data_IF_187904201074
#
_entry.id   IF_187904201074
#
_cell.length_a   1.000
_cell.length_b   1.000
_cell.length_c   1.000
_cell.angle_alpha   90.00
_cell.angle_beta   90.00
_cell.angle_gamma   90.00
#
_symmetry.space_group_name_H-M   'P 1'
#
loop_
_entity.id
_entity.type
_entity.pdbx_description
1 polymer ?
#
# COMPACT_ATOMS: atom_id res chain seq x y z
N UNK A 1 -6.74 -43.97 -1.40
CA UNK A 1 -5.96 -42.71 -1.17
C UNK A 1 -6.89 -41.36 -0.27
N UNK A 2 -6.81 -40.88 0.90
CA UNK A 2 -7.50 -39.76 1.41
C UNK A 2 -6.06 -38.42 1.04
N UNK A 3 -6.76 -37.33 0.66
CA UNK A 3 -5.38 -36.51 0.85
C UNK A 3 -5.62 -35.79 1.98
N UNK A 4 -4.00 -35.69 2.36
CA UNK A 4 -3.40 -35.61 3.62
C UNK A 4 -3.81 -34.34 3.61
N UNK A 5 -4.47 -34.68 5.09
CA UNK A 5 -4.78 -33.35 6.28
C UNK A 5 -3.55 -32.50 6.42
N UNK A 6 -3.11 -31.59 6.15
CA UNK A 6 -1.82 -30.47 6.29
C UNK A 6 -1.96 -30.50 7.70
N UNK A 7 -0.67 -30.68 8.72
CA UNK A 7 -0.77 -30.41 9.88
C UNK A 7 -0.76 -28.96 10.47
N UNK A 8 -1.28 -29.51 11.56
CA UNK A 8 -1.94 -28.26 12.53
C UNK A 8 -0.21 -27.78 12.73
N UNK A 9 0.28 -26.97 12.62
CA UNK A 9 1.41 -25.32 13.06
C UNK A 9 1.73 -24.68 12.37
N UNK A 10 0.71 -23.90 11.19
CA UNK A 10 1.76 -22.71 11.09
C UNK A 10 0.68 -21.66 11.40
N UNK A 11 1.69 -20.68 12.36
CA UNK A 11 1.00 -19.56 12.84
C UNK A 11 1.36 -18.48 11.71
N UNK A 12 0.08 -18.43 10.77
CA UNK A 12 -0.16 -18.07 9.56
C UNK A 12 0.59 -16.63 9.49
N UNK A 13 1.93 -16.82 8.58
CA UNK A 13 2.48 -15.65 7.69
C UNK A 13 1.00 -14.78 7.18
N UNK A 14 1.47 -13.74 8.01
CA UNK A 14 0.51 -12.47 7.48
C UNK A 14 0.55 -11.97 5.87
N UNK A 15 -0.17 -12.46 4.76
CA UNK A 15 0.04 -12.34 3.06
C UNK A 15 -0.29 -10.79 2.89
N UNK A 16 0.71 -10.75 2.54
CA UNK A 16 1.21 -9.29 1.81
C UNK A 16 1.57 -9.54 0.43
N UNK A 17 0.54 -8.64 -0.76
CA UNK A 17 1.15 -8.77 -2.12
C UNK A 17 1.60 -7.26 -2.13
N UNK A 18 2.69 -7.74 -3.11
CA UNK A 18 3.78 -6.35 -3.65
C UNK A 18 2.99 -6.13 -5.31
N UNK A 19 2.84 -5.07 -5.56
CA UNK A 19 3.19 -4.86 -7.19
C UNK A 19 3.82 -3.50 -7.55
N UNK A 20 5.14 -4.48 -8.32
CA UNK A 20 6.68 -3.42 -8.25
C UNK A 20 6.30 -3.35 -10.04
N UNK A 21 7.19 -1.83 -10.52
CA UNK A 21 7.45 -1.98 -11.57
C UNK A 21 7.45 -0.61 -12.06
N UNK A 22 7.34 0.01 -13.70
CA UNK A 22 8.23 1.10 -14.11
C UNK A 22 7.00 2.15 -13.69
N UNK A 23 7.11 3.12 -13.64
CA UNK A 23 6.00 4.28 -13.78
C UNK A 23 5.53 4.64 -15.41
N UNK A 24 4.31 4.88 -14.94
CA UNK A 24 3.37 4.39 -16.03
C UNK A 24 2.87 3.19 -16.47
N UNK A 25 3.40 2.07 -15.94
CA UNK A 25 3.07 0.61 -16.45
C UNK A 25 1.71 -0.27 -15.85
N UNK A 26 0.68 1.12 -15.66
CA UNK A 26 -0.66 0.48 -15.20
C UNK A 26 -0.78 0.39 -13.79
N UNK A 27 0.29 -0.31 -12.92
CA UNK A 27 0.45 -1.11 -11.78
C UNK A 27 -1.13 -0.57 -10.44
N UNK A 28 -1.44 1.04 -10.29
CA UNK A 28 -2.47 1.60 -9.63
C UNK A 28 -3.77 0.71 -10.21
N UNK A 29 -4.16 1.07 -11.35
CA UNK A 29 -5.16 0.17 -11.65
C UNK A 29 -5.13 -1.26 -11.50
N UNK A 30 -3.89 -1.98 -11.58
CA UNK A 30 -3.36 -3.76 -11.20
C UNK A 30 -4.17 -3.65 -9.62
N UNK A 31 -3.62 -2.84 -8.61
CA UNK A 31 -3.68 -3.12 -7.40
C UNK A 31 -5.43 -2.83 -6.67
N UNK A 32 -5.81 -1.46 -7.53
CA UNK A 32 -7.25 -1.23 -7.28
C UNK A 32 -8.45 -2.15 -7.28
N UNK A 33 -7.57 -3.14 -8.33
CA UNK A 33 -9.00 -4.14 -9.09
C UNK A 33 -8.23 -5.07 -8.29
N UNK A 34 -7.52 -5.39 -7.62
CA UNK A 34 -6.74 -6.67 -6.21
C UNK A 34 -7.56 -6.28 -4.86
N UNK A 35 -7.23 -4.96 -4.66
CA UNK A 35 -7.98 -4.23 -3.11
C UNK A 35 -9.73 -4.89 -3.23
N UNK A 36 -10.37 -4.06 -4.55
CA UNK A 36 -11.54 -4.50 -4.73
C UNK A 36 -11.78 -6.33 -4.70
N UNK A 37 -11.26 -7.28 -5.18
CA UNK A 37 -10.96 -8.23 -5.29
C UNK A 37 -11.25 -8.88 -4.13
N UNK A 38 -10.34 -9.19 -3.19
CA UNK A 38 -10.21 -9.39 -1.96
C UNK A 38 -10.08 -8.69 -0.81
N UNK A 39 -10.72 -7.85 -0.65
CA UNK A 39 -11.00 -6.46 0.29
C UNK A 39 -9.80 -5.97 0.92
N UNK A 40 -8.68 -5.86 0.22
CA UNK A 40 -7.32 -4.94 0.72
C UNK A 40 -7.47 -3.51 0.40
N UNK A 41 -6.47 -3.35 1.30
CA UNK A 41 -5.79 -1.45 1.18
C UNK A 41 -4.43 -1.35 0.77
N UNK A 42 -4.66 -0.51 0.39
CA UNK A 42 -2.98 0.07 -0.81
C UNK A 42 -2.07 0.87 0.34
N UNK A 43 -0.87 -0.10 0.06
CA UNK A 43 0.43 1.18 1.05
C UNK A 43 1.00 1.41 -0.70
N UNK A 44 1.10 3.24 -0.81
CA UNK A 44 1.76 3.43 -1.78
C UNK A 44 2.98 3.26 -1.67
N UNK A 45 4.30 2.95 -2.35
CA UNK A 45 5.75 2.58 -2.26
C UNK A 45 6.25 3.87 -3.34
N UNK A 46 5.47 4.60 -3.48
CA UNK A 46 6.55 6.10 -4.66
C UNK A 46 6.70 7.19 -3.88
N UNK A 47 8.25 7.55 -3.79
CA UNK A 47 8.98 8.69 -3.09
C UNK A 47 8.12 9.76 -3.37
N UNK A 48 7.56 10.17 -4.46
CA UNK A 48 7.44 11.41 -4.59
C UNK A 48 5.36 12.07 -3.99
N UNK A 49 4.71 10.40 -4.24
CA UNK A 49 3.46 10.45 -3.48
C UNK A 49 3.39 11.00 -2.44
N UNK A 50 4.19 10.61 -1.40
CA UNK A 50 4.06 11.33 -0.03
C UNK A 50 3.89 12.62 0.16
N UNK A 51 4.57 13.51 -0.68
CA UNK A 51 4.27 14.74 -0.47
C UNK A 51 2.69 15.25 -0.86
N UNK A 52 2.31 16.26 -0.48
CA UNK A 52 1.35 17.02 -0.02
C UNK A 52 1.36 17.74 -0.93
N UNK A 53 0.18 18.01 -2.07
CA UNK A 53 0.04 19.09 -3.02
C UNK A 53 0.67 18.85 -4.72
N UNK A 54 1.25 17.78 -4.44
CA UNK A 54 2.29 17.53 -5.69
C UNK A 54 1.46 16.21 -6.39
N UNK A 55 0.72 16.50 -7.11
CA UNK A 55 -0.11 16.09 -7.72
C UNK A 55 -0.17 14.91 -8.88
N UNK A 56 -0.42 16.03 -9.89
CA UNK A 56 -0.14 16.19 -11.45
C UNK A 56 0.63 15.24 -11.52
N UNK A 57 2.18 15.61 -11.49
CA UNK A 57 3.07 15.49 -11.69
C UNK A 57 4.01 14.01 -10.86
N UNK A 58 3.71 13.70 -10.08
CA UNK A 58 3.29 11.98 -9.46
C UNK A 58 2.94 11.11 -9.36
N UNK A 59 1.48 11.40 -10.44
CA UNK A 59 0.50 10.59 -10.60
C UNK A 59 -0.17 9.78 -9.77
N UNK A 60 -0.99 10.98 -8.74
CA UNK A 60 -1.57 10.11 -7.77
C UNK A 60 -2.88 10.29 -7.99
N UNK A 61 -3.23 9.05 -7.91
CA UNK A 61 -5.00 8.72 -8.22
C UNK A 61 -5.77 9.68 -7.63
N UNK A 62 -7.01 9.68 -8.46
CA UNK A 62 -8.04 10.52 -8.48
C UNK A 62 -8.42 9.96 -6.37
N UNK A 63 -9.48 10.78 -5.83
CA UNK A 63 -10.00 10.43 -4.94
C UNK A 63 -10.05 11.46 -3.65
N UNK A 64 -10.85 10.89 -2.29
CA UNK A 64 -11.27 12.02 -1.31
C UNK A 64 -10.37 11.40 -0.07
N UNK A 65 -10.08 12.52 0.73
CA UNK A 65 -9.07 12.25 1.66
C UNK A 65 -10.47 11.97 2.91
N UNK A 66 -9.70 10.59 3.57
CA UNK A 66 -10.82 9.90 4.63
C UNK A 66 -9.70 10.70 6.06
N UNK A 67 -9.60 11.65 6.65
CA UNK A 67 -9.30 11.84 7.62
C UNK A 67 -9.45 10.71 9.29
N UNK A 68 -10.23 10.12 9.32
CA UNK A 68 -10.46 8.95 10.18
C UNK A 68 -9.53 8.05 9.78
N UNK A 69 -8.81 7.51 8.66
CA UNK A 69 -8.06 6.19 8.43
C UNK A 69 -6.69 7.38 8.12
N UNK A 70 -6.57 8.35 7.43
CA UNK A 70 -5.68 8.95 7.26
C UNK A 70 -5.03 8.60 5.67
N UNK A 71 -6.35 8.20 4.94
CA UNK A 71 -5.87 7.73 3.98
C UNK A 71 -6.62 8.56 3.05
N UNK A 72 -5.71 8.75 1.51
CA UNK A 72 -6.53 8.65 -0.04
C UNK A 72 -7.87 7.64 -0.55
N UNK A 73 -8.57 8.10 -0.42
CA UNK A 73 -10.21 7.06 -0.71
C UNK A 73 -10.15 6.80 -2.55
N UNK A 74 -9.85 5.80 -3.42
CA UNK A 74 -9.51 6.35 -4.73
C UNK A 74 -10.98 5.00 -5.12
N UNK A 75 -11.77 4.88 -5.53
CA UNK A 75 -12.96 3.99 -6.35
C UNK A 75 -13.30 3.14 -4.97
N UNK A 76 -13.49 3.62 -3.68
CA UNK A 76 -13.37 2.94 -2.68
C UNK A 76 -12.64 2.05 -1.80
N UNK A 77 -11.38 2.51 -2.59
CA UNK A 77 -10.09 1.97 -1.62
C UNK A 77 -9.26 2.50 -1.13
N UNK A 78 -8.95 2.53 -0.01
CA UNK A 78 -8.06 3.43 1.22
C UNK A 78 -6.58 3.11 0.23
N UNK A 79 -6.08 4.37 -0.15
CA UNK A 79 -4.32 4.55 -0.39
C UNK A 79 -3.75 5.03 0.94
N UNK A 80 -2.69 4.66 1.44
CA UNK A 80 -1.78 5.17 2.23
C UNK A 80 -0.78 5.12 1.84
N UNK A 81 0.16 6.09 2.48
CA UNK A 81 1.52 6.90 2.25
C UNK A 81 1.19 7.90 1.34
N UNK A 82 -0.18 8.62 0.88
CA UNK A 82 -0.05 9.84 0.17
C UNK A 82 -0.55 11.00 0.75
N UNK A 83 0.44 11.64 0.54
CA UNK A 83 -0.10 13.17 1.14
C UNK A 83 0.30 13.12 2.32
N UNK A 84 1.05 12.18 3.38
CA UNK A 84 1.47 12.33 4.92
C UNK A 84 2.89 13.05 5.12
N UNK A 85 3.33 14.10 4.36
CA UNK A 85 4.36 15.09 4.66
C UNK A 85 4.19 16.09 3.72
N UNK A 86 4.89 17.47 4.07
CA UNK A 86 5.02 18.79 3.73
C UNK A 86 6.44 18.46 2.65
N UNK A 87 5.93 18.86 1.08
CA UNK A 87 6.97 19.12 0.11
C UNK A 87 8.73 19.30 1.06
N UNK A 88 8.22 20.37 2.09
CA UNK A 88 9.64 21.10 2.92
C UNK A 88 10.36 20.59 3.75
N UNK A 89 9.72 19.20 4.12
CA UNK A 89 9.93 17.96 5.13
C UNK A 89 10.59 17.14 4.54
N UNK A 90 11.65 16.32 5.38
CA UNK A 90 12.60 15.32 4.86
C UNK A 90 11.81 13.59 5.34
N UNK A 91 11.62 13.16 3.93
CA UNK A 91 10.75 12.24 4.06
C UNK A 91 11.83 10.99 3.34
N UNK A 92 12.34 9.43 3.99
CA UNK A 92 13.50 8.76 3.62
C UNK A 92 12.99 7.25 3.65
N UNK A 93 13.81 6.37 3.27
CA UNK A 93 13.36 5.00 2.92
C UNK A 93 13.02 4.51 4.93
N UNK A 94 13.69 4.67 5.68
CA UNK A 94 13.68 4.53 7.43
C UNK A 94 12.31 4.49 7.78
N UNK A 95 11.34 5.94 6.95
CA UNK A 95 10.37 6.68 7.63
C UNK A 95 8.98 5.66 6.63
N UNK A 96 9.07 5.68 5.81
CA UNK A 96 8.19 4.77 4.69
C UNK A 96 8.32 3.32 5.29
N UNK A 97 9.67 2.70 5.77
CA UNK A 97 9.81 1.19 6.11
C UNK A 97 9.18 1.59 7.41
N UNK A 98 9.31 2.70 8.56
CA UNK A 98 8.41 2.50 9.90
C UNK A 98 7.02 2.73 9.46
N UNK A 99 6.40 3.73 8.51
CA UNK A 99 4.89 4.00 8.77
C UNK A 99 4.53 2.82 7.81
N UNK A 100 5.04 1.83 6.54
CA UNK A 100 4.28 0.82 6.23
C UNK A 100 4.10 -0.57 6.89
N UNK A 101 5.36 -1.16 7.68
CA UNK A 101 4.80 -1.77 8.64
C UNK A 101 3.91 -1.12 9.81
N UNK A 102 3.65 -0.37 10.39
CA UNK A 102 2.71 0.30 11.13
C UNK A 102 1.22 0.09 10.13
N UNK A 103 1.16 0.56 9.56
CA UNK A 103 -0.04 0.07 8.34
C UNK A 103 -0.33 -0.88 7.76
N UNK A 104 1.07 -2.01 7.59
CA UNK A 104 0.10 -3.10 7.38
C UNK A 104 -0.16 -3.91 8.64
N UNK A 105 0.29 -4.04 9.78
CA UNK A 105 -0.28 -4.04 11.68
C UNK A 105 -1.83 -3.87 11.06
N UNK A 106 -2.27 -2.60 10.90
CA UNK A 106 -2.91 -2.38 11.10
C UNK A 106 -4.23 -2.50 10.14
N UNK A 107 -4.22 -2.69 8.55
CA UNK A 107 -4.52 -3.20 7.83
C UNK A 107 -5.12 -5.19 8.15
N UNK A 108 -3.83 -5.74 8.21
CA UNK A 108 -4.13 -6.73 8.81
C UNK A 108 -5.06 -7.61 10.35
N UNK A 109 -5.12 -6.39 11.60
CA UNK A 109 -5.71 -5.97 12.43
C UNK A 109 -7.62 -6.07 12.04
N UNK A 110 -7.84 -5.36 11.10
CA UNK A 110 -8.98 -4.78 10.54
C UNK A 110 -9.67 -6.10 9.18
N UNK A 111 -8.50 -7.23 9.23
CA UNK A 111 -8.98 -8.43 8.59
C UNK A 111 -9.15 -8.25 7.20
N UNK A 112 -7.87 -7.17 6.72
CA UNK A 112 -8.22 -7.16 4.92
C UNK A 112 -6.60 -7.41 4.70
N UNK A 113 -6.84 -7.24 3.37
CA UNK A 113 -5.25 -7.46 2.60
C UNK A 113 -4.20 -6.60 2.45
N UNK A 114 -3.04 -6.46 2.79
CA UNK A 114 -2.13 -5.27 2.77
C UNK A 114 -1.68 -5.50 1.36
N UNK A 115 -1.82 -4.41 0.44
CA UNK A 115 -1.05 -4.19 -0.89
C UNK A 115 -0.25 -3.12 -0.98
N UNK A 116 1.21 -3.41 -1.08
CA UNK A 116 1.98 -2.20 -1.14
C UNK A 116 2.44 -2.40 -2.67
N UNK A 117 2.14 -1.36 -3.40
CA UNK A 117 1.72 -0.81 -4.83
C UNK A 117 3.04 0.89 -5.18
N UNK A 118 4.21 0.58 -5.88
CA UNK A 118 5.04 1.58 -6.35
C UNK A 118 6.19 1.34 -7.16
N UNK A 119 6.23 2.03 -7.73
CA UNK A 119 8.34 2.13 -8.69
C UNK A 119 9.17 2.27 -7.52
N UNK A 120 9.28 2.83 -6.88
CA UNK A 120 10.72 2.64 -6.18
C UNK A 120 11.20 1.48 -5.30
N UNK A 121 11.69 0.87 -6.13
CA UNK A 121 12.40 -0.55 -5.95
C UNK A 121 13.34 -0.37 -4.90
N UNK A 122 14.14 0.32 -4.50
CA UNK A 122 14.94 0.70 -2.81
C UNK A 122 14.06 0.50 -2.01
N UNK A 123 12.92 1.55 -1.96
CA UNK A 123 12.19 1.38 -0.95
C UNK A 123 11.50 0.12 -0.85
N UNK A 124 11.17 -0.59 -2.01
CA UNK A 124 10.38 -2.23 -1.38
C UNK A 124 11.50 -3.47 -1.14
N UNK A 125 12.64 -3.22 -1.63
CA UNK A 125 13.71 -4.06 -1.21
C UNK A 125 14.27 -3.43 0.58
N UNK A 126 14.31 -2.24 0.73
CA UNK A 126 14.91 -1.96 2.48
C UNK A 126 14.02 -2.54 3.59
#
# INVERSE_FOLDING_TARGET
MEPGSLPAEEVGKNKIIVILGPTASGKSAAAIGLAKKFNGEIISADSRQVFRGMDIGTGKVDGSWDAGNGALVSEGVPHYAIDITDPNEDFNVTDFKKYAYRKIEEILSRGKLPIICGGTGFWISA
#
